data_IF_867521837849
#
_entry.id   IF_867521837849
#
_cell.length_a   1.000
_cell.length_b   1.000
_cell.length_c   1.000
_cell.angle_alpha   90.00
_cell.angle_beta   90.00
_cell.angle_gamma   90.00
#
_symmetry.space_group_name_H-M   'P 1'
#
loop_
_entity.id
_entity.type
_entity.pdbx_description
1 polymer ?
#
# COMPACT_ATOMS: atom_id res chain seq x y z
N UNK A 1 -3.92 -27.78 59.89
CA UNK A 1 -4.37 -28.51 58.49
C UNK A 1 -4.31 -27.30 56.93
N UNK A 2 -3.16 -27.72 56.38
CA UNK A 2 -2.20 -28.34 55.40
C UNK A 2 -0.88 -28.11 55.93
N UNK A 3 0.01 -27.46 56.41
CA UNK A 3 1.32 -28.21 56.33
C UNK A 3 2.17 -28.03 55.11
N UNK A 4 3.40 -27.07 55.63
CA UNK A 4 4.81 -27.21 54.82
C UNK A 4 5.27 -27.47 53.41
N UNK A 5 5.89 -26.58 52.63
CA UNK A 5 7.62 -26.61 52.59
C UNK A 5 8.62 -25.85 51.91
N UNK A 6 8.77 -24.97 52.83
CA UNK A 6 10.43 -24.60 52.26
C UNK A 6 11.38 -25.44 51.95
N UNK A 7 12.15 -25.35 50.77
CA UNK A 7 13.32 -26.23 50.19
C UNK A 7 13.08 -25.91 48.58
N UNK A 8 14.57 -25.95 48.03
CA UNK A 8 15.95 -25.53 48.52
C UNK A 8 17.09 -25.18 47.38
N UNK A 9 17.97 -24.73 47.16
CA UNK A 9 19.06 -24.54 46.71
C UNK A 9 18.99 -25.78 45.67
N UNK A 10 19.39 -25.22 44.41
CA UNK A 10 20.52 -26.12 43.49
C UNK A 10 20.83 -25.71 42.24
N UNK A 11 22.38 -25.32 42.27
CA UNK A 11 22.92 -24.34 41.88
C UNK A 11 23.47 -25.85 40.58
N UNK A 12 23.46 -25.25 39.49
CA UNK A 12 24.34 -25.89 38.42
C UNK A 12 24.49 -25.07 37.46
N UNK A 13 25.66 -24.77 37.33
CA UNK A 13 26.33 -23.80 36.10
C UNK A 13 26.73 -25.08 34.95
N UNK A 14 26.28 -24.86 33.89
CA UNK A 14 26.62 -25.27 32.43
C UNK A 14 27.57 -24.32 32.12
N UNK A 15 28.88 -24.33 31.64
CA UNK A 15 29.68 -23.59 30.72
C UNK A 15 29.25 -24.12 29.19
N UNK A 16 28.41 -22.88 28.79
CA UNK A 16 28.89 -23.06 27.08
C UNK A 16 29.60 -22.39 26.67
N UNK A 17 30.50 -23.04 25.78
CA UNK A 17 31.43 -22.14 24.75
C UNK A 17 31.19 -21.35 23.71
N UNK A 18 30.29 -20.60 23.36
CA UNK A 18 30.27 -19.79 22.51
C UNK A 18 31.27 -19.46 21.63
N UNK A 19 31.55 -19.71 20.58
CA UNK A 19 32.66 -19.26 19.24
C UNK A 19 31.94 -18.41 18.75
N UNK A 20 32.69 -17.25 18.61
CA UNK A 20 32.73 -16.16 18.15
C UNK A 20 33.10 -16.15 16.61
N UNK A 21 31.89 -16.30 16.04
CA UNK A 21 31.86 -16.14 14.72
C UNK A 21 31.80 -14.60 14.23
N UNK A 22 32.80 -13.88 13.82
CA UNK A 22 32.81 -12.78 12.61
C UNK A 22 32.57 -12.85 11.89
N UNK A 23 30.77 -12.97 11.74
CA UNK A 23 29.84 -12.23 10.59
C UNK A 23 30.54 -11.10 10.27
N UNK A 24 31.26 -10.61 8.83
CA UNK A 24 31.25 -9.80 8.10
C UNK A 24 29.62 -9.16 7.45
N UNK A 25 29.31 -8.11 8.12
CA UNK A 25 28.47 -7.43 7.70
C UNK A 25 28.03 -6.75 6.15
N UNK A 26 27.53 -7.81 5.28
CA UNK A 26 27.46 -7.65 3.52
C UNK A 26 26.14 -6.78 3.71
N UNK A 27 26.87 -5.74 3.66
CA UNK A 27 25.36 -4.90 3.53
C UNK A 27 24.69 -5.32 1.94
N UNK A 28 23.81 -6.33 2.15
CA UNK A 28 22.82 -6.31 1.51
C UNK A 28 22.55 -5.00 0.63
N UNK A 29 22.99 -4.50 -0.70
CA UNK A 29 22.34 -3.57 -1.21
C UNK A 29 20.68 -3.98 -1.77
N UNK A 30 19.66 -3.11 -1.30
CA UNK A 30 18.20 -3.44 -0.84
C UNK A 30 18.11 -3.46 -2.63
N UNK A 31 17.39 -4.36 -3.10
CA UNK A 31 16.64 -4.63 -4.55
C UNK A 31 16.14 -3.29 -5.09
N UNK A 32 17.12 -2.38 -6.72
CA UNK A 32 16.73 -1.68 -6.93
C UNK A 32 15.39 -2.09 -7.07
N UNK A 33 13.83 -0.94 -7.10
CA UNK A 33 12.78 -1.49 -7.27
C UNK A 33 12.59 -1.31 -8.71
N UNK A 34 12.18 -2.34 -9.31
CA UNK A 34 11.66 -2.43 -11.02
C UNK A 34 10.89 -1.19 -10.94
N UNK A 35 11.20 -0.63 -11.97
CA UNK A 35 10.42 0.38 -12.72
C UNK A 35 9.40 0.14 -13.13
N UNK A 36 8.28 1.05 -12.42
CA UNK A 36 6.57 0.86 -12.71
C UNK A 36 6.69 0.46 -14.26
N UNK A 37 6.36 -0.21 -14.41
CA UNK A 37 5.90 -0.26 -16.43
C UNK A 37 4.71 0.62 -16.78
N UNK A 38 5.25 1.62 -17.52
CA UNK A 38 4.23 2.22 -17.92
C UNK A 38 3.17 1.52 -18.94
N UNK A 39 2.14 2.34 -18.50
CA UNK A 39 0.43 1.31 -18.60
C UNK A 39 0.18 1.21 -20.30
N UNK A 40 0.03 0.65 -21.14
CA UNK A 40 0.83 0.66 -22.87
C UNK A 40 -0.35 -0.10 -23.16
N UNK A 41 -1.30 0.35 -24.04
CA UNK A 41 -2.15 -0.22 -25.75
C UNK A 41 -1.44 -0.55 -26.55
N UNK A 42 -1.64 -1.65 -26.99
CA UNK A 42 -0.87 -1.44 -28.48
C UNK A 42 -2.07 -2.57 -29.18
N UNK A 43 -2.18 -1.83 -30.54
CA UNK A 43 -2.99 -2.79 -31.54
C UNK A 43 -1.79 -3.34 -32.63
N UNK A 44 -1.98 -4.60 -32.56
CA UNK A 44 -0.98 -5.51 -33.30
C UNK A 44 -2.00 -5.38 -34.95
N UNK A 45 -1.01 -5.93 -35.73
CA UNK A 45 -0.97 -5.97 -37.03
C UNK A 45 -2.32 -7.03 -37.45
N UNK A 46 -3.22 -7.18 -38.36
CA UNK A 46 -4.28 -8.24 -38.57
C UNK A 46 -3.37 -9.19 -40.12
N UNK A 47 -3.12 -9.91 -39.88
CA UNK A 47 -2.12 -11.13 -40.97
C UNK A 47 -2.74 -11.15 -41.67
N UNK A 48 -2.50 -10.99 -43.34
CA UNK A 48 -2.80 -11.52 -44.14
C UNK A 48 -3.75 -13.02 -44.36
N UNK A 49 -5.06 -13.10 -45.09
CA UNK A 49 -5.77 -14.68 -44.99
C UNK A 49 -5.90 -14.70 -46.58
N UNK A 50 -5.65 -16.16 -46.26
CA UNK A 50 -6.10 -17.15 -47.38
C UNK A 50 -7.36 -17.60 -47.41
N UNK A 51 -8.51 -17.96 -48.50
CA UNK A 51 -9.42 -18.65 -47.98
C UNK A 51 -9.86 -19.48 -50.00
N UNK A 52 -10.14 -20.51 -49.19
CA UNK A 52 -11.10 -21.16 -50.46
C UNK A 52 -12.29 -20.49 -50.79
N UNK A 53 -12.36 -20.67 -52.28
CA UNK A 53 -13.21 -19.60 -53.44
C UNK A 53 -14.50 -20.29 -52.70
N UNK A 54 -15.43 -19.22 -52.35
CA UNK A 54 -16.31 -19.00 -51.72
C UNK A 54 -16.72 -19.03 -50.34
N UNK A 55 -15.33 -19.42 -49.50
CA UNK A 55 -15.61 -19.33 -48.24
C UNK A 55 -15.27 -18.07 -47.59
N UNK A 56 -15.75 -17.66 -46.29
CA UNK A 56 -15.59 -16.74 -45.57
C UNK A 56 -13.95 -16.67 -44.69
N UNK A 57 -13.22 -16.22 -44.79
CA UNK A 57 -12.14 -15.64 -43.05
C UNK A 57 -12.61 -14.99 -42.11
N UNK A 58 -12.57 -15.15 -40.81
CA UNK A 58 -12.81 -14.47 -39.87
C UNK A 58 -11.51 -13.34 -39.86
N UNK A 59 -12.19 -11.83 -39.41
CA UNK A 59 -10.76 -10.97 -39.63
C UNK A 59 -11.67 -10.52 -37.52
N UNK A 60 -10.28 -10.61 -36.72
CA UNK A 60 -10.68 -10.39 -35.49
C UNK A 60 -9.31 -8.88 -35.14
N UNK A 61 -9.50 -8.07 -34.05
CA UNK A 61 -8.81 -7.34 -33.67
C UNK A 61 -7.54 -8.22 -33.08
N UNK A 62 -6.53 -7.44 -32.96
CA UNK A 62 -5.40 -7.92 -32.15
C UNK A 62 -4.65 -6.81 -31.03
N UNK A 63 -5.36 -7.04 -29.88
CA UNK A 63 -4.72 -6.00 -29.29
C UNK A 63 -4.11 -6.71 -28.04
N UNK A 64 -3.02 -5.88 -27.67
CA UNK A 64 -2.10 -5.91 -26.47
C UNK A 64 -2.04 -5.06 -24.94
N UNK A 65 -2.13 -5.57 -23.87
CA UNK A 65 -2.26 -4.26 -22.92
C UNK A 65 -1.36 -4.99 -21.92
N UNK A 66 -0.26 -4.17 -21.71
CA UNK A 66 0.86 -3.92 -20.21
C UNK A 66 0.47 -3.06 -19.73
N UNK A 67 0.85 -3.19 -18.54
CA UNK A 67 1.11 -2.74 -16.92
C UNK A 67 -0.30 -2.25 -16.70
N UNK A 68 -0.79 -1.29 -15.91
CA UNK A 68 -1.81 -0.82 -15.60
C UNK A 68 -2.64 -0.98 -16.12
N UNK A 69 -3.66 -1.28 -16.97
CA UNK A 69 -4.76 -1.15 -18.16
C UNK A 69 -5.81 -2.16 -17.91
N UNK A 70 -7.14 -1.62 -17.83
CA UNK A 70 -8.27 -2.41 -17.95
C UNK A 70 -9.06 -2.43 -19.62
N UNK A 71 -8.67 -3.05 -20.24
CA UNK A 71 -9.86 -2.90 -21.54
C UNK A 71 -11.19 -2.82 -21.59
N UNK A 72 -12.37 -1.70 -22.00
CA UNK A 72 -13.45 -1.83 -21.60
C UNK A 72 -13.93 -2.35 -23.00
N UNK A 73 -13.46 -2.39 -24.01
CA UNK A 73 -14.12 -2.31 -25.51
C UNK A 73 -13.30 -2.77 -26.38
N UNK A 74 -13.08 -3.21 -27.48
CA UNK A 74 -12.54 -3.72 -28.74
C UNK A 74 -13.27 -4.26 -29.94
N UNK A 75 -13.60 -3.28 -30.90
CA UNK A 75 -14.21 -3.17 -32.29
C UNK A 75 -13.73 -3.07 -33.53
N UNK A 76 -14.19 -3.76 -34.27
CA UNK A 76 -13.43 -3.62 -35.65
C UNK A 76 -14.74 -2.54 -36.40
N UNK A 77 -14.64 -1.85 -37.27
CA UNK A 77 -14.88 -1.24 -38.54
C UNK A 77 -14.51 -1.87 -39.72
N UNK A 78 -15.13 -2.86 -40.74
CA UNK A 78 -14.69 -3.03 -41.95
C UNK A 78 -15.33 -2.63 -42.92
N UNK A 79 -14.54 -1.38 -43.97
CA UNK A 79 -14.87 -0.80 -45.27
C UNK A 79 -14.51 -1.55 -46.69
N UNK A 80 -15.27 -1.97 -47.23
CA UNK A 80 -15.05 -2.11 -48.95
C UNK A 80 -15.25 -1.26 -50.07
N UNK A 81 -14.37 -0.60 -50.59
CA UNK A 81 -14.61 0.50 -51.99
C UNK A 81 -15.57 1.60 -50.98
N UNK A 82 -15.50 2.09 -49.94
CA UNK A 82 -15.74 3.13 -49.52
C UNK A 82 -17.35 2.73 -48.60
N UNK A 83 -18.05 1.52 -49.21
CA UNK A 83 -19.16 1.06 -47.96
C UNK A 83 -19.04 0.06 -47.13
N UNK A 84 -19.12 0.70 -45.88
CA UNK A 84 -19.36 -0.08 -44.53
C UNK A 84 -19.52 -1.40 -44.53
N UNK A 85 -18.74 -3.19 -44.63
CA UNK A 85 -19.58 -4.03 -44.23
C UNK A 85 -19.77 -4.67 -43.16
N UNK A 86 -19.07 -4.05 -42.13
CA UNK A 86 -19.60 -4.51 -40.51
C UNK A 86 -18.56 -2.89 -40.00
N UNK A 87 -19.77 -2.79 -38.55
CA UNK A 87 -19.34 -1.74 -38.25
C UNK A 87 -19.80 -2.17 -36.46
N UNK A 88 -18.51 -1.58 -35.88
CA UNK A 88 -18.33 -1.46 -34.50
C UNK A 88 -19.02 -3.30 -34.12
N UNK A 89 -18.25 -3.91 -34.67
CA UNK A 89 -18.20 -5.30 -34.29
C UNK A 89 -17.06 -5.99 -34.03
N UNK A 90 -17.32 -7.49 -32.85
CA UNK A 90 -15.71 -7.70 -32.23
C UNK A 90 -15.24 -8.76 -33.08
N UNK A 91 -15.66 -9.11 -34.07
CA UNK A 91 -14.91 -9.25 -35.55
C UNK A 91 -15.74 -9.20 -36.55
N UNK A 92 -15.39 -9.88 -37.68
CA UNK A 92 -16.26 -9.56 -38.87
C UNK A 92 -15.65 -10.71 -40.24
N UNK A 93 -16.53 -11.59 -40.62
CA UNK A 93 -16.83 -12.78 -41.54
C UNK A 93 -16.48 -11.82 -42.94
N UNK A 94 -15.25 -12.20 -43.70
CA UNK A 94 -15.11 -11.35 -44.98
C UNK A 94 -14.79 -12.08 -46.03
N UNK A 95 -15.47 -12.26 -46.79
CA UNK A 95 -14.92 -12.63 -48.54
C UNK A 95 -13.78 -12.50 -48.91
N UNK A 96 -13.34 -12.91 -50.68
CA UNK A 96 -12.22 -12.07 -50.74
C UNK A 96 -12.59 -11.50 -51.46
N UNK A 97 -11.25 -10.04 -51.49
CA UNK A 97 -11.43 -8.57 -51.36
C UNK A 97 -9.84 -8.31 -50.80
N UNK A 98 -9.83 -6.63 -50.80
CA UNK A 98 -9.09 -5.88 -50.57
C UNK A 98 -9.83 -4.93 -49.02
N UNK A 99 -9.61 -5.05 -47.79
CA UNK A 99 -10.62 -4.11 -47.17
C UNK A 99 -9.69 -3.07 -46.32
N UNK A 100 -10.15 -2.13 -45.54
CA UNK A 100 -9.78 -1.31 -44.79
C UNK A 100 -10.22 -1.55 -43.06
N UNK A 101 -9.89 -1.97 -42.21
CA UNK A 101 -10.21 -1.84 -41.34
C UNK A 101 -10.02 -1.66 -40.17
N UNK A 102 -10.68 -0.97 -39.76
CA UNK A 102 -10.26 0.09 -38.18
C UNK A 102 -10.60 -0.52 -37.38
N UNK A 103 -9.86 -0.54 -36.07
CA UNK A 103 -9.46 -1.34 -34.78
C UNK A 103 -9.99 -0.12 -33.88
N UNK A 104 -11.11 -0.33 -33.36
CA UNK A 104 -11.31 0.65 -32.25
C UNK A 104 -11.23 0.13 -30.81
N UNK A 105 -10.36 0.59 -30.05
CA UNK A 105 -10.09 -0.09 -28.24
C UNK A 105 -10.24 1.02 -27.07
N UNK A 106 -11.23 0.87 -26.43
CA UNK A 106 -11.31 1.52 -25.18
C UNK A 106 -11.15 1.03 -23.94
N UNK A 107 -9.99 1.79 -22.93
CA UNK A 107 -9.62 1.66 -22.10
C UNK A 107 -9.50 2.46 -20.80
N UNK A 108 -9.38 2.39 -19.48
CA UNK A 108 -8.74 2.83 -18.41
C UNK A 108 -7.35 2.01 -18.27
N UNK A 109 -6.43 3.22 -17.60
CA UNK A 109 -5.58 3.08 -17.64
C UNK A 109 -5.66 3.26 -15.33
N UNK A 110 -4.83 2.80 -14.66
CA UNK A 110 -5.03 3.27 -13.08
C UNK A 110 -3.37 3.47 -12.55
N UNK A 111 -3.25 4.31 -11.48
CA UNK A 111 -2.27 4.70 -10.99
C UNK A 111 -2.31 4.52 -9.17
N UNK A 112 -1.24 3.70 -8.39
CA UNK A 112 -1.14 4.37 -7.18
C UNK A 112 -1.61 5.39 -6.69
N UNK A 113 -2.22 6.02 -5.96
CA UNK A 113 -2.43 7.15 -5.23
C UNK A 113 -2.01 6.92 -3.36
N UNK A 114 -1.35 7.62 -3.00
CA UNK A 114 -1.10 7.23 -1.53
C UNK A 114 -2.18 8.48 -0.89
N UNK A 115 -2.53 8.10 0.00
CA UNK A 115 -3.66 8.88 0.44
C UNK A 115 -4.03 8.51 2.13
N UNK A 116 -4.14 9.75 2.51
CA UNK A 116 -4.13 10.30 4.29
C UNK A 116 -5.59 9.65 4.54
N UNK A 117 -5.85 9.04 5.75
CA UNK A 117 -7.18 8.89 6.02
C UNK A 117 -7.23 9.03 7.95
N UNK A 118 -8.42 9.31 8.51
CA UNK A 118 -8.21 9.40 10.39
C UNK A 118 -8.98 8.21 10.54
N UNK A 119 -8.30 7.27 10.86
CA UNK A 119 -8.87 5.72 11.75
C UNK A 119 -8.83 6.25 13.01
N UNK A 120 -10.31 5.74 13.76
CA UNK A 120 -10.81 5.41 15.03
C UNK A 120 -9.80 4.50 15.70
N UNK A 121 -9.19 4.28 16.78
CA UNK A 121 -8.38 3.33 17.61
C UNK A 121 -9.53 3.02 18.51
N UNK A 122 -9.60 1.19 18.23
CA UNK A 122 -11.03 1.09 19.88
C UNK A 122 -9.66 1.13 21.06
N UNK A 123 -10.24 1.57 22.38
CA UNK A 123 -10.27 1.50 23.65
C UNK A 123 -10.70 0.33 24.25
N UNK A 124 -9.35 -0.13 25.02
CA UNK A 124 -9.66 -1.01 26.50
C UNK A 124 -9.14 -0.63 27.28
N UNK A 125 -10.22 -0.21 28.19
CA UNK A 125 -10.52 0.19 29.60
C UNK A 125 -10.13 1.66 29.50
N UNK A 126 -10.70 2.19 27.93
CA UNK A 126 -10.38 3.89 28.39
C UNK A 126 -8.78 4.65 27.90
N UNK A 127 -7.78 3.42 27.34
CA UNK A 127 -6.76 3.47 26.91
C UNK A 127 -6.46 2.51 25.63
N UNK A 128 -5.42 3.44 25.04
CA UNK A 128 -5.10 2.53 23.59
C UNK A 128 -3.82 2.09 24.02
N UNK A 129 -3.19 1.26 23.91
CA UNK A 129 -2.28 0.39 23.69
C UNK A 129 -1.29 0.99 22.67
N UNK A 130 -0.29 1.78 22.38
CA UNK A 130 0.67 1.98 21.63
C UNK A 130 2.11 2.11 21.56
N UNK A 131 2.89 2.17 20.53
CA UNK A 131 4.18 2.17 20.51
C UNK A 131 4.52 3.68 20.55
N UNK A 132 5.22 4.48 21.40
CA UNK A 132 5.22 5.41 21.18
C UNK A 132 6.56 6.10 21.58
N UNK A 133 7.07 7.19 21.10
CA UNK A 133 8.40 8.01 21.04
C UNK A 133 8.28 8.99 21.64
N UNK A 134 8.84 9.63 22.79
CA UNK A 134 9.47 10.69 22.96
C UNK A 134 10.47 11.58 22.25
N UNK A 135 10.31 13.11 21.46
CA UNK A 135 11.23 14.05 21.28
C UNK A 135 11.39 14.68 21.98
N UNK A 136 12.42 15.62 21.57
CA UNK A 136 12.73 17.25 22.27
C UNK A 136 12.28 17.30 23.44
N UNK A 137 12.67 16.45 24.37
CA UNK A 137 12.73 16.08 25.95
C UNK A 137 13.50 17.54 26.70
N UNK A 138 12.67 18.24 27.20
CA UNK A 138 13.11 19.48 27.82
C UNK A 138 12.77 19.78 28.98
N UNK A 139 13.52 19.84 30.00
CA UNK A 139 13.37 20.32 31.67
C UNK A 139 12.88 21.46 31.58
N UNK A 140 11.52 21.81 32.33
CA UNK A 140 10.74 22.92 32.59
C UNK A 140 11.12 23.31 33.98
N UNK A 141 10.42 24.72 34.48
CA UNK A 141 10.52 24.70 35.57
C UNK A 141 9.34 24.07 36.36
N UNK A 142 10.03 23.24 36.99
CA UNK A 142 8.94 22.12 38.08
C UNK A 142 7.25 23.63 38.45
N UNK A 143 6.29 22.57 37.97
CA UNK A 143 5.08 23.45 38.15
C UNK A 143 4.20 21.73 38.83
N UNK A 144 3.92 21.88 39.70
CA UNK A 144 3.35 21.12 40.59
C UNK A 144 4.33 19.66 40.89
N UNK A 145 4.19 18.54 39.70
CA UNK A 145 4.62 17.52 39.69
C UNK A 145 5.11 17.38 38.82
N UNK A 146 4.76 18.50 37.63
CA UNK A 146 5.68 18.32 36.30
C UNK A 146 6.63 18.96 36.15
N UNK A 147 7.58 18.29 35.62
CA UNK A 147 9.14 18.59 35.34
C UNK A 147 10.00 18.88 33.96
N UNK A 148 9.01 17.75 33.17
CA UNK A 148 9.74 18.02 31.62
C UNK A 148 8.00 17.92 30.37
N UNK A 149 8.80 18.38 29.36
CA UNK A 149 7.77 18.90 28.28
C UNK A 149 8.88 17.97 27.13
N UNK A 150 7.51 17.28 26.32
CA UNK A 150 8.42 16.51 25.31
C UNK A 150 7.58 16.63 24.10
N UNK A 151 7.39 16.27 22.71
CA UNK A 151 6.76 16.01 21.48
C UNK A 151 6.50 14.24 21.82
N UNK A 152 5.43 13.98 21.06
CA UNK A 152 4.91 12.53 21.52
C UNK A 152 4.56 11.89 20.38
N UNK A 153 5.26 10.88 19.55
CA UNK A 153 4.85 10.16 18.35
C UNK A 153 4.12 9.01 18.82
N UNK A 154 3.53 8.31 18.54
CA UNK A 154 2.80 7.31 18.81
C UNK A 154 1.96 6.64 17.69
N UNK A 155 2.13 4.95 17.61
CA UNK A 155 2.24 4.19 16.33
C UNK A 155 1.41 3.45 16.86
N UNK A 156 -0.49 3.33 16.33
CA UNK A 156 -1.00 2.05 16.37
C UNK A 156 -0.65 0.36 16.12
N UNK A 157 -0.07 -0.53 16.84
CA UNK A 157 0.12 -1.12 16.54
C UNK A 157 -0.49 -2.19 15.36
N UNK A 158 -1.66 -2.09 15.43
CA UNK A 158 -2.78 -3.06 14.56
C UNK A 158 -2.49 -1.83 13.08
N UNK A 159 -3.00 -1.16 13.15
CA UNK A 159 -3.31 -0.20 11.92
C UNK A 159 -2.29 0.11 11.09
N UNK A 160 -1.22 0.43 12.06
CA UNK A 160 -0.08 1.16 11.51
C UNK A 160 0.00 2.70 11.43
N UNK A 161 -0.94 3.42 11.89
CA UNK A 161 -1.65 4.89 11.95
C UNK A 161 -0.77 5.37 13.07
N UNK A 162 -0.69 6.79 13.02
CA UNK A 162 0.18 7.51 13.65
C UNK A 162 -0.72 8.86 14.57
N UNK A 163 -0.01 9.03 15.46
CA UNK A 163 -0.75 10.39 16.25
C UNK A 163 0.79 11.31 16.55
N UNK A 164 0.40 12.50 16.54
CA UNK A 164 1.69 13.67 17.56
C UNK A 164 0.90 14.34 18.12
N UNK A 165 1.79 13.77 19.76
CA UNK A 165 1.20 14.76 20.96
C UNK A 165 2.04 16.01 21.00
N UNK A 166 1.83 17.39 21.07
CA UNK A 166 3.22 18.00 21.11
C UNK A 166 2.71 19.13 22.46
N UNK A 167 4.08 19.22 23.00
CA UNK A 167 3.97 20.28 24.31
C UNK A 167 3.36 19.19 25.61
N UNK A 168 3.83 18.12 25.54
CA UNK A 168 3.09 17.22 26.16
C UNK A 168 4.38 17.01 27.86
N UNK A 169 3.20 17.43 29.00
CA UNK A 169 3.77 18.19 30.41
C UNK A 169 3.92 16.44 31.32
N UNK A 170 5.43 16.09 31.44
CA UNK A 170 5.51 14.94 32.04
C UNK A 170 5.68 15.06 33.63
N UNK A 171 5.15 14.48 34.55
CA UNK A 171 5.90 14.42 36.16
C UNK A 171 5.73 13.25 36.04
N UNK A 172 7.18 12.52 37.21
CA UNK A 172 7.65 11.47 37.16
C UNK A 172 7.25 10.73 38.96
N UNK A 173 6.45 9.29 38.72
CA UNK A 173 5.99 8.87 40.06
C UNK A 173 6.63 7.83 40.71
N UNK A 174 7.64 7.84 41.65
CA UNK A 174 8.50 7.24 42.02
C UNK A 174 7.96 5.78 42.65
N UNK A 175 6.75 5.80 43.06
CA UNK A 175 6.03 4.70 43.11
C UNK A 175 6.20 3.67 42.18
N UNK A 176 5.73 3.87 41.02
CA UNK A 176 5.42 2.97 39.91
C UNK A 176 6.58 3.66 38.90
N UNK A 177 7.48 4.37 39.04
CA UNK A 177 8.54 4.06 38.38
C UNK A 177 8.68 4.87 37.37
N UNK A 178 7.58 5.55 36.85
CA UNK A 178 6.78 5.70 35.66
C UNK A 178 6.98 6.92 35.09
N UNK A 179 6.80 7.56 34.07
CA UNK A 179 6.63 9.06 33.81
C UNK A 179 5.30 9.34 32.96
N UNK A 180 4.34 10.40 33.69
CA UNK A 180 3.01 10.01 33.57
C UNK A 180 2.44 12.03 32.64
N UNK A 181 2.10 11.84 31.76
CA UNK A 181 1.98 13.65 31.28
C UNK A 181 0.69 13.67 30.17
N UNK A 182 0.49 14.53 30.17
CA UNK A 182 -0.80 15.31 29.51
C UNK A 182 -0.41 16.39 28.43
N UNK A 183 -1.34 16.16 27.19
CA UNK A 183 -1.04 17.47 26.20
C UNK A 183 -2.23 18.49 27.30
N UNK A 184 -2.03 19.31 25.97
CA UNK A 184 -3.42 20.76 26.35
C UNK A 184 -4.64 20.37 26.36
N UNK A 185 -4.84 19.05 25.52
CA UNK A 185 -6.59 18.58 25.58
C UNK A 185 -6.83 17.58 26.77
N UNK A 186 -6.14 17.29 27.78
CA UNK A 186 -6.28 16.33 28.35
C UNK A 186 -6.07 14.94 28.02
N UNK A 187 -5.19 14.70 26.61
CA UNK A 187 -5.02 13.43 26.66
C UNK A 187 -3.90 12.54 27.73
N UNK A 188 -4.01 11.75 28.59
CA UNK A 188 -2.84 11.23 29.18
C UNK A 188 -2.44 10.38 28.44
N UNK A 189 -0.79 10.41 28.60
CA UNK A 189 0.27 9.34 28.32
C UNK A 189 1.08 9.36 29.13
N UNK A 190 1.80 7.20 29.52
CA UNK A 190 2.53 6.94 30.34
C UNK A 190 3.92 6.62 29.42
N UNK A 191 5.09 6.93 29.90
CA UNK A 191 6.69 5.86 29.70
C UNK A 191 6.82 5.47 30.76
N UNK A 192 7.76 4.64 30.80
CA UNK A 192 8.92 3.91 31.72
C UNK A 192 10.13 4.75 31.67
N UNK A 193 10.26 4.94 30.39
CA UNK A 193 11.74 5.85 30.12
C UNK A 193 11.35 7.00 29.21
N UNK A 194 10.98 7.88 29.52
CA UNK A 194 10.78 9.05 28.88
C UNK A 194 12.31 9.80 28.04
N UNK A 195 13.49 9.18 28.27
CA UNK A 195 14.50 9.72 27.71
C UNK A 195 14.58 8.49 26.54
N UNK A 196 14.11 7.64 26.46
CA UNK A 196 14.40 6.47 25.72
C UNK A 196 13.83 6.84 23.85
N UNK A 197 15.23 7.03 23.25
CA UNK A 197 15.54 7.05 22.14
C UNK A 197 14.67 6.60 21.06
N UNK A 198 13.92 4.56 21.35
CA UNK A 198 13.29 3.95 20.63
C UNK A 198 12.13 3.62 20.87
N UNK A 199 10.96 3.89 20.51
CA UNK A 199 9.82 3.93 20.61
C UNK A 199 9.56 2.30 21.42
N UNK A 200 8.75 2.77 22.12
CA UNK A 200 8.53 1.81 23.74
C UNK A 200 6.88 1.56 23.41
N UNK A 201 6.56 0.84 24.40
CA UNK A 201 4.98 0.30 24.81
C UNK A 201 4.67 1.22 25.47
N UNK A 202 3.46 1.99 25.08
CA UNK A 202 2.65 2.65 26.13
C UNK A 202 1.30 3.06 26.17
N UNK A 203 0.87 3.63 26.76
CA UNK A 203 -0.87 3.70 26.66
C UNK A 203 -1.11 5.26 26.96
N UNK A 204 -1.71 5.72 25.60
CA UNK A 204 -2.88 6.68 25.46
C UNK A 204 -3.91 7.11 25.66
N UNK A 205 -4.61 8.01 26.54
CA UNK A 205 -5.56 8.22 27.04
C UNK A 205 -6.38 9.15 26.71
N UNK A 206 -7.05 9.08 25.65
CA UNK A 206 -7.74 10.22 25.13
C UNK A 206 -8.89 10.36 25.95
N UNK A 207 -8.74 12.16 25.94
CA UNK A 207 -10.57 12.70 26.16
C UNK A 207 -11.36 12.26 25.61
N UNK A 208 -11.40 11.96 24.56
CA UNK A 208 -12.63 11.93 23.34
C UNK A 208 -12.44 9.99 22.93
N UNK A 209 -12.26 10.44 21.32
CA UNK A 209 -11.92 9.35 20.83
C UNK A 209 -10.35 9.63 19.99
N UNK A 210 -9.52 8.53 19.97
CA UNK A 210 -8.04 8.64 19.80
C UNK A 210 -7.87 8.02 17.68
N UNK A 211 -7.84 9.60 17.26
CA UNK A 211 -8.01 8.78 15.79
C UNK A 211 -6.60 9.39 15.44
N UNK A 212 -6.26 7.68 15.02
CA UNK A 212 -4.49 7.88 14.11
C UNK A 212 -4.77 8.03 12.52
N UNK A 213 -3.86 8.34 12.37
CA UNK A 213 -3.52 9.33 10.45
C UNK A 213 -2.64 7.47 9.67
N UNK A 214 -3.48 6.69 9.12
CA UNK A 214 -2.99 6.00 8.38
C UNK A 214 -2.78 6.56 6.63
N UNK A 215 -1.67 6.05 6.28
CA UNK A 215 -1.23 5.78 4.71
C UNK A 215 -2.22 4.73 4.23
N UNK A 216 -3.53 4.81 3.23
CA UNK A 216 -3.56 3.92 2.51
C UNK A 216 -3.58 4.21 1.15
N UNK A 217 -2.67 3.06 0.51
CA UNK A 217 -2.85 2.89 -0.82
C UNK A 217 -4.27 2.43 -2.12
N UNK A 218 -4.68 3.66 -2.59
CA UNK A 218 -5.85 3.24 -3.28
C UNK A 218 -5.70 3.41 -4.82
N UNK A 219 -6.53 2.77 -5.55
CA UNK A 219 -6.71 2.52 -7.21
C UNK A 219 -6.92 3.77 -8.04
N UNK A 220 -6.70 4.81 -8.37
CA UNK A 220 -7.12 6.04 -9.21
C UNK A 220 -7.16 5.50 -10.57
N UNK A 221 -8.40 5.36 -11.19
CA UNK A 221 -8.66 5.05 -12.28
C UNK A 221 -8.82 6.66 -13.19
N UNK A 222 -8.35 6.50 -14.13
CA UNK A 222 -7.91 7.54 -15.79
C UNK A 222 -9.45 7.61 -16.47
N UNK A 223 -9.45 8.49 -16.70
CA UNK A 223 -10.48 8.95 -17.65
C UNK A 223 -10.68 7.25 -19.14
N UNK A 224 -11.68 7.75 -19.57
CA UNK A 224 -11.80 6.31 -21.36
C UNK A 224 -10.99 6.69 -21.40
N UNK A 225 -9.94 6.31 -22.19
CA UNK A 225 -9.10 6.68 -23.37
C UNK A 225 -9.42 5.71 -24.35
N UNK A 226 -9.05 5.89 -25.60
CA UNK A 226 -9.61 5.47 -26.89
C UNK A 226 -8.46 5.40 -27.90
N UNK A 227 -8.01 4.39 -27.77
CA UNK A 227 -7.10 4.00 -29.34
C UNK A 227 -7.36 3.65 -30.73
N UNK A 228 -7.30 3.96 -31.32
CA UNK A 228 -7.76 3.52 -33.27
C UNK A 228 -6.45 3.35 -33.63
N UNK A 229 -6.78 2.19 -34.85
CA UNK A 229 -5.82 2.45 -35.77
C UNK A 229 -6.62 1.33 -37.26
N UNK A 230 -5.79 2.24 -38.35
CA UNK A 230 -6.37 1.86 -39.53
C UNK A 230 -5.41 0.85 -40.30
N UNK A 231 -5.93 -0.10 -40.70
CA UNK A 231 -5.00 -1.28 -41.20
C UNK A 231 -5.75 -1.77 -42.81
N UNK A 232 -4.98 -1.80 -43.91
CA UNK A 232 -5.27 -2.63 -45.42
C UNK A 232 -5.30 -3.96 -45.26
N UNK A 233 -6.14 -5.29 -44.89
CA UNK A 233 -6.19 -6.46 -45.16
C UNK A 233 -6.57 -7.09 -46.21
N UNK A 234 -5.88 -7.59 -47.02
CA UNK A 234 -6.22 -8.49 -48.22
C UNK A 234 -6.75 -10.20 -47.70
N UNK A 235 -7.57 -10.30 -48.52
CA UNK A 235 -7.99 -11.59 -48.55
C UNK A 235 -8.00 -12.40 -49.65
N UNK A 236 -7.01 -13.38 -50.25
CA UNK A 236 -6.87 -13.76 -51.52
C UNK A 236 -7.53 -15.25 -51.27
N UNK A 237 -8.18 -15.69 -52.09
CA UNK A 237 -8.70 -16.74 -52.91
C UNK A 237 -7.49 -17.70 -52.81
N UNK A 238 -7.29 -18.94 -52.23
CA UNK A 238 -6.78 -20.09 -52.18
C UNK A 238 -6.77 -20.96 -53.45
#
# INVERSE_FOLDING_TARGET
>A
MSVITSGARRIVATVATSALILAGAAVAAAPAGAADVKPTVTIGKIAKKSVVKGKKATVKPVVRAKGNVKILSTTVTVTKAGKAVAKNKKSAKLGTGVYKVKTTVTYKTWTTKTTTKKVTVPLTDGAAPMMCKASDVEKIKPVEMLTHMADVACTDPKTKGTVKFSNVLFGYDENDGAWYGADLRGNGIAFEDLMRTTSQESYVIPVDSLKVTVKAKTKVWSKIKTKKSVQTVKISAK
#
